data_IF_460969063459
#
_entry.id   IF_460969063459
#
_cell.length_a   1.000
_cell.length_b   1.000
_cell.length_c   1.000
_cell.angle_alpha   90.00
_cell.angle_beta   90.00
_cell.angle_gamma   90.00
#
_symmetry.space_group_name_H-M   'P 1'
#
loop_
_entity.id
_entity.type
_entity.pdbx_description
1 polymer ?
#
# COMPACT_ATOMS: atom_id res chain seq x y z
N UNK A 1 -39.65 -21.33 -50.33
CA UNK A 1 -39.28 -22.81 -49.54
C UNK A 1 -38.65 -22.27 -48.49
N UNK A 2 -38.68 -22.48 -47.19
CA UNK A 2 -38.27 -21.45 -46.22
C UNK A 2 -37.14 -22.30 -45.79
N UNK A 3 -36.12 -22.27 -46.15
CA UNK A 3 -34.64 -23.31 -45.45
C UNK A 3 -34.35 -23.01 -44.41
N UNK A 4 -35.04 -23.91 -43.36
CA UNK A 4 -34.58 -24.01 -42.10
C UNK A 4 -33.19 -23.88 -41.76
N UNK A 5 -32.38 -23.02 -41.31
CA UNK A 5 -31.21 -23.19 -40.48
C UNK A 5 -30.82 -23.66 -39.44
N UNK A 6 -30.08 -24.73 -40.12
CA UNK A 6 -29.44 -25.77 -38.50
C UNK A 6 -28.39 -25.24 -38.04
N UNK A 7 -29.25 -24.72 -36.52
CA UNK A 7 -28.00 -23.92 -35.71
C UNK A 7 -27.45 -25.00 -35.09
N UNK A 8 -26.16 -25.26 -34.92
CA UNK A 8 -25.48 -26.23 -34.93
C UNK A 8 -25.31 -26.04 -33.07
N UNK A 9 -25.58 -26.72 -32.22
CA UNK A 9 -25.30 -26.83 -30.87
C UNK A 9 -24.12 -27.30 -30.43
N UNK A 10 -23.32 -26.90 -29.24
CA UNK A 10 -22.25 -27.14 -28.77
C UNK A 10 -22.57 -29.27 -27.88
N UNK A 11 -21.24 -29.40 -28.29
CA UNK A 11 -21.11 -30.94 -27.70
C UNK A 11 -21.10 -30.58 -26.57
N UNK A 12 -21.59 -31.72 -25.64
CA UNK A 12 -21.05 -31.81 -24.08
C UNK A 12 -19.52 -31.84 -24.00
N UNK A 13 -18.74 -33.15 -25.09
CA UNK A 13 -17.20 -32.96 -24.58
C UNK A 13 -16.60 -31.64 -25.04
N UNK A 14 -16.82 -30.60 -25.90
CA UNK A 14 -16.46 -29.43 -25.95
C UNK A 14 -16.63 -29.01 -25.12
N UNK A 15 -17.94 -28.71 -24.06
CA UNK A 15 -17.58 -27.97 -22.60
C UNK A 15 -17.02 -28.59 -22.08
N UNK A 16 -16.92 -29.91 -21.35
CA UNK A 16 -16.38 -30.60 -20.16
C UNK A 16 -14.60 -29.93 -20.97
N UNK A 17 -14.14 -30.29 -21.87
CA UNK A 17 -13.00 -30.06 -22.25
C UNK A 17 -12.40 -28.40 -21.61
N UNK A 18 -13.55 -27.46 -22.28
CA UNK A 18 -13.32 -26.11 -22.11
C UNK A 18 -13.28 -25.71 -20.38
N UNK A 19 -14.12 -26.34 -19.55
CA UNK A 19 -13.96 -26.08 -18.18
C UNK A 19 -13.01 -27.12 -18.03
N UNK A 20 -12.36 -28.13 -18.50
CA UNK A 20 -11.06 -28.60 -17.46
C UNK A 20 -9.69 -27.77 -17.93
N UNK A 21 -9.81 -27.20 -19.14
CA UNK A 21 -8.47 -26.22 -19.10
C UNK A 21 -8.63 -24.67 -18.25
N UNK A 22 -9.80 -24.66 -17.90
CA UNK A 22 -9.94 -23.16 -17.37
C UNK A 22 -9.58 -23.56 -15.69
N UNK A 23 -9.61 -24.77 -15.03
CA UNK A 23 -9.99 -25.36 -14.12
C UNK A 23 -8.09 -24.94 -13.72
N UNK A 24 -7.31 -26.08 -15.37
CA UNK A 24 -5.88 -26.15 -14.52
C UNK A 24 -5.09 -24.60 -15.23
N UNK A 25 -5.75 -23.80 -15.69
CA UNK A 25 -5.14 -23.08 -15.54
C UNK A 25 -5.43 -21.87 -14.56
N UNK A 26 -6.49 -22.06 -13.70
CA UNK A 26 -7.08 -21.02 -12.85
C UNK A 26 -5.99 -21.59 -11.40
N UNK A 27 -6.11 -22.76 -10.98
CA UNK A 27 -4.80 -23.33 -10.17
C UNK A 27 -3.31 -22.86 -9.89
N UNK A 28 -2.75 -22.39 -10.79
CA UNK A 28 -1.53 -21.96 -11.54
C UNK A 28 -1.95 -19.95 -10.86
N UNK A 29 -2.93 -20.09 -11.73
CA UNK A 29 -2.96 -18.37 -12.43
C UNK A 29 -3.45 -17.78 -11.01
N UNK A 30 -4.27 -18.06 -10.07
CA UNK A 30 -4.98 -17.33 -8.84
C UNK A 30 -3.61 -17.17 -7.81
N UNK A 31 -2.87 -18.16 -7.32
CA UNK A 31 -1.53 -18.03 -6.34
C UNK A 31 -0.54 -16.70 -7.33
N UNK A 32 -0.11 -17.05 -7.93
CA UNK A 32 0.58 -16.01 -8.57
C UNK A 32 0.00 -14.61 -8.94
N UNK A 33 -1.53 -14.19 -9.26
CA UNK A 33 -1.69 -13.23 -9.17
C UNK A 33 -1.72 -12.71 -7.58
N UNK A 34 -2.16 -13.05 -6.66
CA UNK A 34 -2.04 -12.82 -5.44
C UNK A 34 -1.02 -12.29 -4.80
N UNK A 35 0.18 -13.24 -4.99
CA UNK A 35 1.51 -12.57 -5.13
C UNK A 35 1.77 -11.40 -5.40
N UNK A 36 1.61 -11.55 -6.92
CA UNK A 36 1.87 -10.00 -7.63
C UNK A 36 0.75 -8.81 -6.96
N UNK A 37 0.05 -9.32 -6.40
CA UNK A 37 -0.77 -7.75 -6.49
C UNK A 37 -0.06 -7.29 -4.51
N UNK A 38 0.21 -8.04 -3.60
CA UNK A 38 1.07 -8.48 -2.35
C UNK A 38 1.98 -7.31 -2.81
N UNK A 39 2.99 -7.65 -3.78
CA UNK A 39 4.37 -7.17 -3.84
C UNK A 39 3.80 -5.83 -4.59
N UNK A 40 3.04 -5.28 -5.54
CA UNK A 40 2.31 -4.25 -5.98
C UNK A 40 2.05 -3.51 -4.73
N UNK A 41 0.78 -3.83 -3.89
CA UNK A 41 0.38 -2.31 -2.29
C UNK A 41 2.24 -2.56 -1.77
N UNK A 42 2.94 -3.34 -1.65
CA UNK A 42 4.08 -2.94 -0.78
C UNK A 42 4.86 -1.97 -1.63
N UNK A 43 5.13 -2.07 -2.48
CA UNK A 43 5.94 -1.01 -3.71
C UNK A 43 5.67 0.33 -3.46
N UNK A 44 4.09 0.65 -3.64
CA UNK A 44 3.04 1.15 -3.59
C UNK A 44 2.93 1.94 -2.12
N UNK A 45 3.27 1.29 -1.06
CA UNK A 45 3.64 1.71 0.24
C UNK A 45 4.89 2.81 0.36
N UNK A 46 6.10 1.96 -0.37
CA UNK A 46 7.13 2.28 -0.11
C UNK A 46 7.19 3.69 -0.97
N UNK A 47 6.45 3.83 -2.18
CA UNK A 47 6.32 4.88 -2.48
C UNK A 47 6.17 6.03 -2.05
N UNK A 48 4.70 5.84 -1.10
CA UNK A 48 4.60 6.80 -0.51
C UNK A 48 5.03 7.29 0.29
N UNK A 49 6.26 6.41 1.12
CA UNK A 49 7.16 6.94 2.20
C UNK A 49 8.00 8.17 1.92
N UNK A 50 8.70 7.43 0.15
CA UNK A 50 9.49 8.34 -0.47
C UNK A 50 8.71 9.97 -0.91
N UNK A 51 7.18 9.77 -1.27
CA UNK A 51 6.40 11.53 -1.50
C UNK A 51 6.68 11.67 -0.16
N UNK A 52 6.22 11.22 0.97
CA UNK A 52 6.70 12.06 2.56
C UNK A 52 7.89 12.51 2.79
N UNK A 53 9.10 11.69 2.41
CA UNK A 53 10.35 12.06 2.60
C UNK A 53 10.18 13.44 1.93
N UNK A 54 9.82 13.36 0.44
CA UNK A 54 10.04 14.57 -0.54
C UNK A 54 9.51 15.86 0.34
N UNK A 55 7.97 15.80 0.57
CA UNK A 55 7.35 17.03 1.46
C UNK A 55 7.96 17.16 3.01
N UNK A 56 8.59 16.11 3.41
CA UNK A 56 8.91 16.59 5.00
C UNK A 56 10.16 17.66 4.53
N UNK A 57 11.03 17.48 3.25
CA UNK A 57 12.53 18.24 3.17
C UNK A 57 11.63 19.37 2.48
N UNK A 58 10.54 19.81 1.47
CA UNK A 58 9.97 20.91 1.58
C UNK A 58 9.17 21.73 2.65
N UNK A 59 8.78 20.98 3.68
CA UNK A 59 8.40 21.43 4.75
C UNK A 59 8.87 22.07 5.85
N UNK A 60 10.10 20.93 5.74
CA UNK A 60 11.66 22.32 6.71
C UNK A 60 12.04 23.11 6.22
N UNK A 61 12.22 22.97 4.85
CA UNK A 61 12.28 24.23 3.78
C UNK A 61 11.93 25.76 4.17
N UNK A 62 11.00 25.71 4.43
CA UNK A 62 9.48 26.42 4.50
C UNK A 62 9.14 26.89 5.77
N UNK A 63 9.29 26.36 6.86
CA UNK A 63 8.87 26.36 8.09
C UNK A 63 9.72 25.85 9.29
N UNK A 64 11.22 25.48 8.95
CA UNK A 64 12.37 24.70 9.61
C UNK A 64 11.71 24.15 10.73
N UNK A 65 10.70 23.36 10.68
CA UNK A 65 9.88 21.96 11.28
C UNK A 65 9.29 20.94 10.20
N UNK A 66 9.95 19.79 10.59
CA UNK A 66 9.22 18.61 10.26
C UNK A 66 7.81 18.78 10.50
N UNK A 67 6.73 17.97 9.64
CA UNK A 67 5.43 17.49 10.43
C UNK A 67 5.24 16.30 10.95
N UNK A 68 4.48 16.03 12.23
CA UNK A 68 4.14 14.86 12.68
C UNK A 68 2.72 14.65 13.07
N UNK A 69 2.50 13.28 12.53
CA UNK A 69 1.00 12.98 12.49
C UNK A 69 0.23 12.76 14.17
N UNK A 70 1.33 12.49 15.15
CA UNK A 70 1.39 12.34 16.59
C UNK A 70 2.29 12.94 17.66
N UNK A 71 2.24 13.46 18.41
CA UNK A 71 3.17 13.80 19.27
C UNK A 71 4.00 12.33 20.36
N UNK A 72 4.73 11.74 20.18
CA UNK A 72 4.86 10.68 20.35
C UNK A 72 5.32 9.39 19.70
N UNK A 73 5.24 8.04 19.97
CA UNK A 73 5.73 7.17 19.24
C UNK A 73 4.25 6.86 18.33
N UNK A 74 4.66 6.50 16.56
CA UNK A 74 3.86 5.37 16.12
C UNK A 74 3.59 4.12 16.30
N UNK A 75 3.46 3.81 17.70
CA UNK A 75 3.80 2.24 17.82
C UNK A 75 2.13 1.43 17.55
N UNK A 76 2.68 0.18 17.68
CA UNK A 76 2.01 -0.92 17.36
C UNK A 76 0.52 -0.56 17.73
N UNK A 77 -0.08 -0.52 18.65
CA UNK A 77 -1.20 -0.36 19.20
C UNK A 77 -1.77 1.44 19.06
N UNK A 78 -1.44 2.48 18.34
CA UNK A 78 -2.00 3.42 17.81
C UNK A 78 -2.61 3.56 16.30
N UNK A 79 -1.74 2.27 15.46
CA UNK A 79 -2.18 1.74 14.13
C UNK A 79 -3.64 1.81 14.17
N UNK A 80 -4.32 1.16 15.30
CA UNK A 80 -5.45 0.59 15.07
C UNK A 80 -6.87 1.98 15.41
N UNK A 81 -6.62 2.94 16.07
CA UNK A 81 -7.32 3.75 15.95
C UNK A 81 -7.96 4.66 15.02
N UNK A 82 -7.97 5.06 14.18
CA UNK A 82 -8.56 5.44 12.69
C UNK A 82 -7.12 6.17 11.93
N UNK A 83 -6.92 4.65 11.22
CA UNK A 83 -6.45 4.91 9.95
C UNK A 83 -6.65 6.27 9.01
N UNK A 84 -7.79 6.32 8.88
CA UNK A 84 -8.67 6.78 7.55
C UNK A 84 -7.94 8.43 7.86
N UNK A 85 -8.32 8.69 9.07
CA UNK A 85 -7.77 10.13 9.71
C UNK A 85 -6.70 10.73 9.46
N UNK A 86 -5.60 9.60 9.61
CA UNK A 86 -3.89 10.15 9.81
C UNK A 86 -3.84 10.24 8.27
N UNK A 87 -3.69 9.07 7.08
CA UNK A 87 -3.62 9.48 6.17
C UNK A 87 -4.10 10.73 5.63
N UNK A 88 -5.71 10.96 5.80
CA UNK A 88 -6.24 12.84 5.90
C UNK A 88 -5.33 13.43 6.36
N UNK A 89 -4.94 13.36 6.98
CA UNK A 89 -4.37 14.64 7.68
C UNK A 89 -3.00 14.47 6.89
N UNK A 90 -2.26 13.67 6.88
CA UNK A 90 -0.68 13.64 6.06
C UNK A 90 -1.35 14.88 4.46
N UNK A 91 -2.36 13.78 3.92
CA UNK A 91 -2.41 14.72 2.43
C UNK A 91 -2.87 16.43 2.39
N UNK A 92 -3.72 16.58 3.72
CA UNK A 92 -4.14 17.95 3.85
C UNK A 92 -2.12 18.97 4.32
N UNK A 93 -1.74 18.23 5.00
CA UNK A 93 -0.59 19.06 5.75
C UNK A 93 0.27 18.83 4.88
N UNK A 94 0.97 18.31 4.45
CA UNK A 94 2.00 17.98 3.86
C UNK A 94 1.69 18.11 2.01
N UNK A 95 0.53 17.77 1.44
CA UNK A 95 0.41 18.02 0.03
C UNK A 95 -0.53 18.69 -0.11
N UNK A 96 -1.24 19.31 0.41
CA UNK A 96 -1.76 21.01 0.04
C UNK A 96 -3.16 20.25 -0.22
N UNK A 97 -4.00 19.03 0.80
CA UNK A 97 -5.06 18.60 -0.08
C UNK A 97 -5.22 17.16 -0.81
N UNK A 98 -3.79 17.22 -1.58
CA UNK A 98 -3.73 15.96 -2.73
C UNK A 98 -4.02 15.20 -2.12
N UNK A 99 -4.38 13.85 -2.96
CA UNK A 99 -4.57 12.57 -2.53
C UNK A 99 -3.85 11.66 -2.82
N UNK A 100 -2.51 12.05 -2.42
CA UNK A 100 -1.29 11.71 -3.09
C UNK A 100 -1.05 10.16 -2.04
N UNK A 101 -1.92 9.72 -0.67
CA UNK A 101 -1.25 9.04 0.23
C UNK A 101 -2.79 8.17 0.32
N UNK A 102 -2.94 6.94 -0.27
CA UNK A 102 -4.53 6.51 -0.35
C UNK A 102 -5.26 6.93 1.19
N UNK A 103 -6.08 7.22 0.59
CA UNK A 103 -7.74 7.79 1.66
C UNK A 103 -8.93 6.55 1.32
N UNK A 104 -8.82 4.90 1.07
CA UNK A 104 -9.56 4.41 0.91
C UNK A 104 -9.91 4.07 2.37
N UNK A 105 -11.08 3.57 2.41
CA UNK A 105 -12.15 3.07 3.46
C UNK A 105 -11.73 1.81 4.12
N UNK A 106 -10.50 0.84 3.43
CA UNK A 106 -9.75 -0.07 3.70
C UNK A 106 -8.54 0.09 3.21
N UNK A 107 -7.67 1.17 3.66
CA UNK A 107 -6.41 0.79 2.78
C UNK A 107 -5.25 -0.18 3.56
N UNK A 108 -4.64 -0.75 2.39
CA UNK A 108 -3.45 -1.98 2.65
C UNK A 108 -2.75 -1.70 3.80
N UNK A 109 -1.82 -0.23 3.64
CA UNK A 109 -1.02 0.18 4.91
C UNK A 109 -1.81 1.38 5.07
N UNK A 110 -1.39 1.88 6.76
CA UNK A 110 -1.11 2.63 7.16
C UNK A 110 -0.13 3.50 7.29
N UNK A 111 0.04 5.33 7.34
CA UNK A 111 1.13 6.54 7.45
C UNK A 111 0.85 6.83 8.38
N UNK A 112 1.89 6.54 9.17
CA UNK A 112 2.21 7.49 10.67
C UNK A 112 3.40 8.38 10.43
N UNK A 113 3.70 9.48 11.27
CA UNK A 113 4.98 10.48 11.03
C UNK A 113 4.98 11.08 12.65
N UNK A 114 6.46 10.21 13.19
CA UNK A 114 6.32 10.88 14.53
C UNK A 114 7.76 11.89 14.57
N UNK A 115 7.97 12.70 15.65
CA UNK A 115 9.52 12.79 15.87
C UNK A 115 9.15 13.01 17.17
N UNK A 116 10.06 13.06 17.86
CA UNK A 116 10.60 13.57 19.01
C UNK A 116 11.35 14.96 19.55
N UNK A 117 12.07 15.55 18.32
CA UNK A 117 11.86 16.98 18.25
C UNK A 117 12.03 17.01 16.48
N UNK A 118 10.66 18.20 16.45
CA UNK A 118 9.83 18.19 15.36
C UNK A 118 11.43 19.65 14.26
N UNK A 119 12.02 20.36 15.24
CA UNK A 119 13.01 20.60 14.30
C UNK A 119 14.81 20.14 13.91
N UNK A 120 14.75 18.81 14.23
CA UNK A 120 16.03 18.44 14.02
C UNK A 120 15.98 16.64 13.63
N UNK A 121 14.65 16.10 13.60
CA UNK A 121 14.30 15.05 13.22
C UNK A 121 13.17 14.59 13.16
N UNK A 122 12.25 13.45 12.49
CA UNK A 122 11.12 12.91 12.21
C UNK A 122 11.60 11.39 11.66
N UNK A 123 10.97 10.60 11.81
CA UNK A 123 10.08 9.19 11.16
C UNK A 123 8.81 8.87 10.28
N UNK A 124 9.48 8.73 9.42
CA UNK A 124 8.15 8.06 8.70
C UNK A 124 7.45 6.92 8.60
N UNK A 125 5.85 6.08 9.17
CA UNK A 125 6.06 4.73 8.84
C UNK A 125 4.91 4.39 7.86
N UNK A 126 5.47 3.01 7.43
CA UNK A 126 3.84 2.67 6.37
C UNK A 126 4.05 0.75 7.13
N UNK A 127 2.53 1.26 7.74
CA UNK A 127 2.44 -0.46 8.58
C UNK A 127 1.30 -0.82 7.88
N UNK A 128 1.30 -2.38 7.78
CA UNK A 128 0.08 -3.03 6.79
C UNK A 128 -1.15 -3.55 8.13
N UNK A 129 -1.78 -3.73 7.47
CA UNK A 129 -3.42 -3.12 8.42
C UNK A 129 -3.49 -4.56 8.97
N UNK A 130 -3.21 -5.71 8.29
CA UNK A 130 -3.49 -6.87 8.60
C UNK A 130 -2.22 -7.87 8.39
N UNK A 131 -1.41 -7.77 9.05
CA UNK A 131 -0.04 -8.20 9.06
C UNK A 131 1.27 -7.60 9.86
N UNK A 132 2.50 -7.97 9.93
CA UNK A 132 3.58 -7.22 10.72
C UNK A 132 4.41 -6.61 9.34
N UNK A 133 4.01 -6.66 8.40
CA UNK A 133 5.35 -5.80 7.58
C UNK A 133 4.95 -4.30 7.94
N UNK A 134 6.17 -3.87 8.06
CA UNK A 134 6.26 -2.36 7.98
C UNK A 134 7.54 -1.77 7.35
N UNK A 135 7.28 -0.33 6.67
CA UNK A 135 8.88 0.30 6.47
C UNK A 135 8.72 1.87 7.16
N UNK A 136 9.98 2.33 6.97
CA UNK A 136 10.44 3.38 7.50
C UNK A 136 10.96 4.30 6.81
N UNK A 137 11.42 5.37 6.45
CA UNK A 137 11.93 6.59 6.20
C UNK A 137 12.65 7.56 7.36
N UNK A 138 13.66 8.32 6.96
CA UNK A 138 13.88 9.38 8.25
C UNK A 138 14.20 10.61 7.58
N UNK A 139 14.39 11.14 8.40
CA UNK A 139 14.74 12.75 7.96
C UNK A 139 16.65 12.10 6.86
N UNK A 140 17.36 11.32 7.54
CA UNK A 140 18.55 10.88 5.81
C UNK A 140 18.64 10.35 5.27
N UNK A 141 17.08 9.85 4.63
CA UNK A 141 16.99 9.49 3.97
C UNK A 141 17.25 7.76 4.32
N UNK A 142 17.30 7.12 5.23
CA UNK A 142 17.45 5.78 5.69
C UNK A 142 16.08 5.09 5.68
N UNK A 143 16.07 4.01 5.25
CA UNK A 143 15.27 3.12 4.71
C UNK A 143 15.35 1.73 5.52
N UNK A 144 14.27 1.61 6.27
CA UNK A 144 14.42 0.44 7.26
C UNK A 144 13.14 -0.21 7.03
N UNK A 145 12.78 -1.80 7.37
CA UNK A 145 11.41 -2.49 7.60
C UNK A 145 11.72 -3.57 7.42
N UNK A 146 10.40 -4.20 7.91
CA UNK A 146 10.23 -5.39 8.13
C UNK A 146 8.97 -6.23 7.59
N UNK A 147 9.71 -7.14 6.16
CA UNK A 147 8.68 -8.20 5.51
C UNK A 147 8.89 -9.34 5.81
N UNK A 148 7.79 -10.17 5.82
CA UNK A 148 7.22 -11.22 6.16
C UNK A 148 8.31 -11.89 7.28
N UNK A 149 8.42 -11.10 8.20
CA UNK A 149 9.47 -11.83 9.42
C UNK A 149 10.77 -11.57 9.02
N UNK A 150 11.12 -10.67 7.77
CA UNK A 150 12.50 -10.68 7.72
C UNK A 150 12.97 -9.16 7.77
N UNK A 151 13.79 -8.46 8.28
CA UNK A 151 14.28 -7.07 8.69
C UNK A 151 15.28 -7.11 7.11
N UNK A 152 14.75 -5.85 6.87
CA UNK A 152 15.03 -5.10 5.33
C UNK A 152 15.80 -3.70 6.07
N UNK A 153 16.98 -3.30 5.22
CA UNK A 153 17.91 -2.04 5.57
C UNK A 153 18.13 -1.44 4.80
N UNK A 154 17.46 -1.36 3.10
CA UNK A 154 16.71 -0.89 2.28
C UNK A 154 16.02 -1.64 1.67
N UNK A 155 14.83 -0.48 0.60
CA UNK A 155 13.88 -1.31 -0.02
C UNK A 155 13.78 0.20 -1.39
#
# INVERSE_FOLDING_TARGET
MNGKKLTKGFTLVELLVVVALIGILSAIGIPAYNGYINSAKTNSAQNSLRLIYLAEVEQFSDNSQYYETTSGSCGEDSHHANPININLSININLFGSSKTIPQESKPDFYFCIESNDITTEYKAFAYKVNGYDWFSIDQNNDHVGEQDGNSIDSW
#
